data_IF_357039350018
#
_entry.id   IF_357039350018
#
_cell.length_a   1.000
_cell.length_b   1.000
_cell.length_c   1.000
_cell.angle_alpha   90.00
_cell.angle_beta   90.00
_cell.angle_gamma   90.00
#
_symmetry.space_group_name_H-M   'P 1'
#
loop_
_entity.id
_entity.type
_entity.pdbx_description
1 polymer ?
#
# COMPACT_ATOMS: atom_id res chain seq x y z
N UNK A 1 32.03 -17.20 14.14
CA UNK A 1 30.80 -17.56 13.98
C UNK A 1 29.69 -16.67 13.20
N UNK A 2 29.21 -15.37 13.81
CA UNK A 2 28.38 -15.11 13.30
C UNK A 2 28.47 -13.74 12.47
N UNK A 3 29.70 -13.21 12.06
CA UNK A 3 30.28 -12.69 11.29
C UNK A 3 29.63 -13.32 9.68
N UNK A 4 29.99 -14.73 9.78
CA UNK A 4 30.00 -15.38 8.47
C UNK A 4 28.55 -15.33 8.18
N UNK A 5 27.73 -15.77 9.19
CA UNK A 5 26.05 -15.99 9.24
C UNK A 5 25.89 -14.83 8.55
N UNK A 6 25.88 -13.80 9.25
CA UNK A 6 25.65 -11.85 8.75
C UNK A 6 26.16 -12.00 7.26
N UNK A 7 27.24 -12.29 6.56
CA UNK A 7 27.59 -12.27 5.61
C UNK A 7 26.83 -12.96 4.31
N UNK A 8 27.05 -14.51 4.30
CA UNK A 8 25.84 -15.01 4.08
C UNK A 8 24.41 -14.44 3.68
N UNK A 9 23.78 -13.91 4.81
CA UNK A 9 22.57 -13.65 5.31
C UNK A 9 22.31 -12.16 3.76
N UNK A 10 23.62 -11.42 3.93
CA UNK A 10 23.49 -10.31 2.98
C UNK A 10 23.43 -10.77 1.54
N UNK A 11 23.95 -11.71 1.23
CA UNK A 11 23.99 -12.27 -0.36
C UNK A 11 21.72 -12.44 -0.90
N UNK A 12 21.18 -12.81 0.30
CA UNK A 12 19.36 -12.24 -0.61
C UNK A 12 19.50 -10.94 -0.42
N UNK A 13 20.21 -9.72 -0.02
CA UNK A 13 19.94 -8.77 0.05
C UNK A 13 20.52 -7.76 -0.87
N UNK A 14 21.13 -8.83 -2.40
CA UNK A 14 21.62 -8.08 -3.62
C UNK A 14 20.80 -8.44 -4.34
N UNK A 15 19.89 -9.42 -4.48
CA UNK A 15 18.73 -9.69 -5.07
C UNK A 15 17.34 -8.60 -4.77
N UNK A 16 17.26 -8.10 -6.06
CA UNK A 16 15.96 -6.66 -6.20
C UNK A 16 15.02 -6.70 -7.72
N UNK A 17 14.15 -5.97 -8.15
CA UNK A 17 14.15 -6.26 -9.59
C UNK A 17 14.66 -6.18 -10.33
N UNK A 18 15.94 -5.32 -10.42
CA UNK A 18 16.41 -5.16 -11.35
C UNK A 18 17.91 -5.81 -11.26
N UNK A 19 17.99 -6.82 -10.52
CA UNK A 19 19.00 -7.53 -10.40
C UNK A 19 18.02 -8.98 -9.52
N UNK A 20 17.21 -9.91 -10.87
CA UNK A 20 16.86 -11.36 -10.46
C UNK A 20 17.77 -12.09 -10.44
N UNK A 21 18.94 -11.80 -11.43
CA UNK A 21 19.85 -13.42 -11.37
C UNK A 21 21.24 -12.67 -11.44
N UNK A 22 22.22 -13.58 -10.45
CA UNK A 22 23.23 -13.28 -10.29
C UNK A 22 24.44 -14.26 -10.26
N UNK A 23 25.31 -13.63 -11.42
CA UNK A 23 27.01 -14.80 -10.54
C UNK A 23 27.43 -14.91 -9.07
N UNK A 24 27.93 -16.15 -8.84
CA UNK A 24 28.81 -16.12 -8.01
C UNK A 24 30.02 -14.96 -8.06
N UNK A 25 30.65 -14.06 -8.99
CA UNK A 25 31.67 -13.49 -9.21
C UNK A 25 30.76 -12.35 -8.95
N UNK A 26 29.58 -11.95 -9.45
CA UNK A 26 28.84 -10.57 -8.69
C UNK A 26 28.50 -10.41 -7.36
N UNK A 27 28.36 -11.77 -6.80
CA UNK A 27 28.02 -12.02 -4.82
C UNK A 27 29.48 -11.95 -4.97
N UNK A 28 29.82 -12.73 -5.12
CA UNK A 28 31.02 -12.51 -4.09
C UNK A 28 31.68 -10.82 -3.82
N UNK A 29 32.23 -9.68 -5.39
CA UNK A 29 31.87 -8.43 -4.97
C UNK A 29 31.12 -7.59 -4.45
N UNK A 30 29.80 -7.98 -4.31
CA UNK A 30 28.93 -7.10 -3.78
C UNK A 30 28.89 -7.32 -2.24
N UNK A 31 29.25 -9.00 -1.28
CA UNK A 31 29.32 -8.89 0.21
C UNK A 31 30.82 -8.70 0.01
N UNK A 32 31.74 -8.24 -0.69
CA UNK A 32 32.78 -8.09 -0.61
C UNK A 32 34.12 -8.94 -0.11
N UNK A 33 33.75 -10.26 -0.34
CA UNK A 33 34.51 -11.78 0.00
C UNK A 33 35.47 -12.18 -1.21
N UNK A 34 36.31 -12.78 -0.54
CA UNK A 34 37.08 -13.52 -1.92
C UNK A 34 36.00 -14.84 -2.81
N UNK A 35 36.12 -15.49 -3.81
CA UNK A 35 35.32 -16.33 -4.60
C UNK A 35 35.19 -17.65 -4.13
N UNK A 36 35.94 -18.14 -3.51
CA UNK A 36 35.89 -18.90 -2.90
C UNK A 36 34.94 -19.63 -1.86
N UNK A 37 35.06 -18.16 -1.04
CA UNK A 37 34.26 -18.32 0.32
C UNK A 37 32.70 -17.65 -0.49
N UNK A 38 32.38 -16.86 -1.38
CA UNK A 38 31.09 -16.62 -1.98
C UNK A 38 30.66 -18.04 -2.51
N UNK A 39 31.68 -19.18 -2.92
CA UNK A 39 30.83 -20.31 -3.26
C UNK A 39 30.68 -20.85 -1.85
N UNK A 40 31.17 -20.85 -1.39
CA UNK A 40 30.40 -21.44 0.13
C UNK A 40 29.15 -21.33 0.45
N UNK A 41 29.14 -20.03 0.55
CA UNK A 41 27.75 -19.50 0.91
C UNK A 41 26.32 -19.59 0.40
N UNK A 42 26.76 -19.78 -1.15
CA UNK A 42 25.66 -19.47 -2.46
C UNK A 42 25.62 -21.03 -2.23
N UNK A 43 26.40 -22.05 -2.23
CA UNK A 43 26.33 -23.66 -1.61
C UNK A 43 25.57 -23.49 -0.47
N UNK A 44 25.21 -23.82 0.03
CA UNK A 44 24.37 -23.27 2.00
C UNK A 44 22.98 -22.73 1.04
N UNK A 45 23.28 -21.49 0.83
CA UNK A 45 21.55 -21.08 0.62
C UNK A 45 20.89 -21.98 -0.29
N UNK A 46 21.70 -22.91 -1.01
CA UNK A 46 20.83 -22.90 -2.46
C UNK A 46 20.38 -24.20 -1.75
N UNK A 47 21.41 -25.30 -0.72
CA UNK A 47 21.26 -26.23 -0.18
C UNK A 47 19.79 -26.19 1.07
N UNK A 48 19.43 -24.94 1.17
CA UNK A 48 18.49 -24.67 2.24
C UNK A 48 17.22 -23.64 1.36
N UNK A 49 17.28 -24.14 -0.05
CA UNK A 49 16.30 -23.50 -0.81
C UNK A 49 16.19 -21.95 -0.98
N UNK A 50 16.96 -20.94 -0.09
CA UNK A 50 16.83 -19.53 0.00
C UNK A 50 17.59 -19.30 -1.24
N UNK A 51 18.34 -19.59 -2.38
CA UNK A 51 18.71 -19.26 -3.61
C UNK A 51 18.28 -20.59 -4.27
N UNK A 52 18.19 -20.84 -5.46
CA UNK A 52 17.96 -21.42 -6.96
C UNK A 52 18.77 -21.49 -7.86
N UNK A 53 19.16 -22.42 -8.85
CA UNK A 53 19.86 -22.16 -9.69
C UNK A 53 19.23 -21.24 -10.97
N UNK A 54 19.76 -20.59 -11.66
CA UNK A 54 18.73 -19.83 -12.89
C UNK A 54 18.74 -20.58 -13.93
N UNK A 55 18.75 -20.66 -15.20
CA UNK A 55 18.20 -20.99 -16.14
C UNK A 55 19.58 -21.13 -16.74
N UNK A 56 20.44 -19.68 -16.81
CA UNK A 56 21.35 -19.46 -17.11
C UNK A 56 22.78 -20.68 -16.37
N UNK A 57 23.66 -20.85 -16.94
CA UNK A 57 24.43 -21.99 -16.04
C UNK A 57 25.14 -21.06 -15.15
N UNK A 58 25.92 -20.99 -14.01
CA UNK A 58 26.58 -20.22 -13.26
C UNK A 58 25.71 -19.35 -12.40
N UNK A 59 24.56 -19.15 -12.94
CA UNK A 59 23.39 -17.90 -12.72
C UNK A 59 22.83 -18.61 -10.80
N UNK A 60 22.41 -17.76 -10.62
CA UNK A 60 21.54 -17.94 -9.25
C UNK A 60 20.24 -16.64 -9.17
N UNK A 61 19.36 -16.98 -8.59
CA UNK A 61 17.84 -16.44 -8.03
C UNK A 61 17.65 -16.67 -6.94
N UNK A 62 16.70 -15.88 -6.18
CA UNK A 62 15.78 -15.92 -5.11
C UNK A 62 15.46 -17.52 -4.95
N UNK A 63 15.41 -18.42 -4.06
CA UNK A 63 14.57 -19.32 -3.79
C UNK A 63 13.22 -19.72 -3.36
N UNK A 64 12.92 -20.63 -3.71
CA UNK A 64 11.30 -21.22 -3.79
C UNK A 64 11.29 -21.39 -1.71
N UNK A 65 11.73 -21.46 -1.18
CA UNK A 65 11.64 -21.06 0.53
C UNK A 65 11.31 -20.06 0.56
N UNK A 66 11.60 -18.85 -0.03
CA UNK A 66 11.63 -17.52 0.52
C UNK A 66 9.38 -17.44 0.66
N UNK A 67 9.33 -17.86 -0.47
CA UNK A 67 8.07 -17.75 -1.07
C UNK A 67 7.22 -18.45 0.77
N UNK A 68 7.83 -19.52 0.89
CA UNK A 68 7.11 -20.38 2.20
C UNK A 68 6.71 -19.04 3.12
N UNK A 69 8.07 -18.94 3.18
CA UNK A 69 8.15 -17.92 4.73
C UNK A 69 7.21 -16.67 3.95
N UNK A 70 7.16 -16.21 3.10
CA UNK A 70 5.92 -15.33 2.91
C UNK A 70 4.58 -15.27 2.96
N UNK A 71 4.56 -16.83 2.85
CA UNK A 71 3.15 -17.49 2.97
C UNK A 71 2.88 -17.41 4.37
N UNK A 72 3.40 -17.78 5.56
CA UNK A 72 3.73 -18.08 6.56
C UNK A 72 3.55 -16.55 7.49
N UNK A 73 4.00 -15.53 6.94
CA UNK A 73 4.13 -14.16 7.32
C UNK A 73 3.02 -13.60 7.22
N UNK A 74 2.28 -14.08 5.60
CA UNK A 74 0.62 -13.12 5.01
C UNK A 74 -0.55 -13.95 5.76
N UNK A 75 -0.80 -15.22 6.19
CA UNK A 75 -1.54 -15.72 7.39
C UNK A 75 -1.58 -14.93 8.26
N UNK A 76 -0.59 -14.78 9.14
CA UNK A 76 -0.37 -13.63 10.20
C UNK A 76 -0.93 -12.40 10.71
N UNK A 77 -0.32 -11.70 9.01
CA UNK A 77 -0.86 -10.31 8.57
C UNK A 77 -2.13 -9.61 8.55
N UNK A 78 -3.20 -10.08 9.66
CA UNK A 78 -4.16 -9.37 9.52
C UNK A 78 -4.05 -7.70 9.40
N UNK A 79 -4.17 -7.39 8.30
CA UNK A 79 -3.90 -5.89 8.18
C UNK A 79 -4.90 -4.75 9.00
N UNK A 80 -5.57 -5.11 9.85
CA UNK A 80 -6.06 -5.07 10.85
C UNK A 80 -5.93 -4.56 11.75
N UNK A 81 -4.86 -5.75 12.21
CA UNK A 81 -4.08 -6.01 13.59
C UNK A 81 -2.60 -4.64 13.22
N UNK A 82 -2.23 -4.80 12.04
CA UNK A 82 -0.95 -3.82 12.07
C UNK A 82 -1.61 -2.20 12.01
N UNK A 83 -2.95 -2.29 11.14
CA UNK A 83 -3.25 -0.87 10.69
C UNK A 83 -3.75 -0.14 12.32
N UNK A 84 -4.21 -1.32 13.73
CA UNK A 84 -4.96 -0.43 14.37
C UNK A 84 -4.19 0.62 15.64
N UNK A 85 -2.32 0.49 15.71
CA UNK A 85 -1.67 1.13 16.18
C UNK A 85 -1.55 2.83 15.80
N UNK A 86 -1.47 2.45 14.12
CA UNK A 86 -1.63 3.54 13.64
C UNK A 86 -2.64 4.39 12.95
N UNK A 87 -3.73 3.63 13.17
CA UNK A 87 -5.46 4.30 13.26
C UNK A 87 -5.48 5.18 14.35
N UNK A 88 -5.17 4.84 15.08
CA UNK A 88 -5.27 5.36 16.92
C UNK A 88 -4.46 6.36 17.07
N UNK A 89 -3.17 6.87 16.16
CA UNK A 89 -2.04 7.24 16.17
C UNK A 89 -2.66 8.52 15.50
N UNK A 90 -3.62 8.25 14.02
CA UNK A 90 -4.06 9.24 13.14
C UNK A 90 -5.22 10.15 14.00
N UNK A 91 -6.25 9.59 14.56
CA UNK A 91 -7.30 9.38 15.36
C UNK A 91 -7.23 10.87 16.24
N UNK A 92 -6.02 10.26 17.24
CA UNK A 92 -5.30 11.37 18.31
C UNK A 92 -4.53 12.74 17.37
N UNK A 93 -3.97 12.36 16.52
CA UNK A 93 -3.01 13.82 15.86
C UNK A 93 -4.18 14.51 14.85
N UNK A 94 -5.62 14.57 14.45
CA UNK A 94 -6.63 14.70 13.80
C UNK A 94 -7.49 15.23 14.46
N UNK A 95 -7.91 14.56 15.93
CA UNK A 95 -9.04 14.78 16.64
C UNK A 95 -10.32 14.77 16.01
N UNK A 96 -10.40 13.69 14.74
CA UNK A 96 -11.41 13.03 13.74
C UNK A 96 -11.67 11.77 13.66
N UNK A 97 -12.27 10.98 12.96
CA UNK A 97 -13.31 9.78 13.25
C UNK A 97 -12.03 9.34 11.63
N UNK A 98 -11.07 8.57 12.08
CA UNK A 98 -10.29 7.32 11.37
C UNK A 98 -10.42 6.12 11.06
N UNK A 99 -11.11 5.53 9.24
CA UNK A 99 -11.05 4.05 9.18
C UNK A 99 -10.00 3.77 7.94
N UNK A 100 -10.19 2.53 8.10
CA UNK A 100 -9.45 1.55 7.23
C UNK A 100 -10.22 0.82 5.99
N UNK A 101 -10.24 0.92 5.15
CA UNK A 101 -11.33 0.34 4.10
C UNK A 101 -10.07 -0.68 3.44
N UNK A 102 -10.50 -1.77 2.83
CA UNK A 102 -9.94 -2.47 1.97
C UNK A 102 -11.07 -2.23 0.57
N UNK A 103 -10.33 -2.73 -0.34
CA UNK A 103 -10.70 -2.88 -1.59
C UNK A 103 -11.60 -4.43 -1.59
N UNK A 104 -12.45 -4.63 -2.29
CA UNK A 104 -13.24 -6.02 -2.50
C UNK A 104 -13.82 -5.68 -3.39
N UNK A 105 -13.23 -6.22 -4.57
CA UNK A 105 -13.55 -5.84 -6.28
C UNK A 105 -13.86 -4.33 -6.36
N UNK A 106 -15.33 -4.36 -6.99
CA UNK A 106 -15.67 -2.82 -7.26
C UNK A 106 -16.35 -2.20 -5.67
N UNK A 107 -15.87 -2.45 -4.87
CA UNK A 107 -16.38 -1.87 -3.83
C UNK A 107 -14.78 -1.45 -2.63
N UNK A 108 -15.46 -1.01 -1.72
CA UNK A 108 -14.29 -0.49 -0.57
C UNK A 108 -15.41 -1.20 0.42
N UNK A 109 -14.82 -1.94 1.92
CA UNK A 109 -15.44 -2.32 3.14
C UNK A 109 -14.65 -1.72 4.09
N UNK A 110 -15.49 -0.75 4.79
CA UNK A 110 -14.79 -0.26 6.28
C UNK A 110 -14.53 -1.29 7.27
N UNK A 111 -12.98 -1.90 7.73
CA UNK A 111 -13.30 -2.87 7.96
C UNK A 111 -12.17 -2.81 9.85
N UNK A 112 -12.29 -1.52 9.89
CA UNK A 112 -11.53 -0.63 11.26
C UNK A 112 -12.08 1.07 11.33
N UNK A 113 -12.67 1.14 12.79
CA UNK A 113 -13.09 2.60 13.01
C UNK A 113 -12.59 2.85 14.06
N UNK A 114 -11.83 3.89 14.07
CA UNK A 114 -11.38 4.72 15.36
C UNK A 114 -12.35 6.18 15.06
N UNK A 115 -13.70 6.04 16.08
CA UNK A 115 -14.32 7.39 16.55
C UNK A 115 -13.69 8.48 17.03
N UNK A 116 -13.93 9.98 16.29
CA UNK A 116 -13.73 10.89 17.33
C UNK A 116 -13.94 11.12 18.15
N UNK A 117 -13.83 11.80 19.21
CA UNK A 117 -14.34 11.57 20.96
C UNK A 117 -15.34 13.12 20.55
N UNK A 118 -15.43 13.66 19.59
CA UNK A 118 -15.98 14.84 19.48
C UNK A 118 -17.79 14.88 19.28
N UNK A 119 -18.60 15.03 20.17
CA UNK A 119 -20.21 15.02 19.97
C UNK A 119 -20.74 15.18 18.25
N UNK A 120 -19.99 16.25 17.47
CA UNK A 120 -20.66 16.03 16.28
C UNK A 120 -19.03 15.33 15.71
N UNK A 121 -19.80 14.28 15.09
CA UNK A 121 -18.61 13.40 14.24
C UNK A 121 -19.16 12.83 12.65
N UNK A 122 -18.47 12.44 12.03
CA UNK A 122 -18.79 11.16 11.12
C UNK A 122 -18.39 10.18 11.26
N UNK A 123 -19.48 9.39 11.72
CA UNK A 123 -19.12 7.71 12.41
C UNK A 123 -19.13 6.69 10.98
N UNK A 124 -18.47 6.69 10.14
CA UNK A 124 -18.70 5.31 9.18
C UNK A 124 -18.84 3.85 10.41
N UNK A 125 -19.30 2.94 10.12
CA UNK A 125 -20.03 1.60 10.41
C UNK A 125 -18.89 0.58 9.92
N UNK A 126 -18.11 -0.13 11.07
CA UNK A 126 -17.52 -1.33 10.29
C UNK A 126 -17.92 -2.33 9.92
N UNK A 127 -18.03 -2.49 8.43
CA UNK A 127 -18.43 -3.93 7.73
C UNK A 127 -19.26 -3.09 6.95
N UNK A 128 -19.53 -1.45 6.83
CA UNK A 128 -20.23 -0.58 5.48
C UNK A 128 -19.11 -1.22 4.70
N UNK A 129 -19.74 -0.91 3.31
CA UNK A 129 -19.62 -1.31 1.84
C UNK A 129 -20.08 -0.06 1.10
N UNK A 130 -19.09 1.15 -0.01
CA UNK A 130 -19.27 1.98 -0.82
C UNK A 130 -18.87 1.18 -2.33
N UNK A 131 -19.39 1.56 -3.11
CA UNK A 131 -18.79 1.56 -4.86
C UNK A 131 -17.46 2.61 -4.51
N UNK A 132 -16.54 2.20 -5.30
CA UNK A 132 -15.51 2.94 -5.55
C UNK A 132 -15.28 4.20 -6.13
N UNK A 133 -16.67 4.91 -6.36
CA UNK A 133 -16.57 6.45 -7.09
C UNK A 133 -17.03 7.06 -5.82
N UNK A 134 -17.68 6.71 -4.71
CA UNK A 134 -17.94 7.87 -3.76
C UNK A 134 -17.60 8.20 -2.46
N UNK A 135 -16.40 9.11 -2.54
CA UNK A 135 -15.54 9.80 -1.02
C UNK A 135 -14.74 9.23 -1.15
N UNK A 136 -13.78 9.95 -0.30
CA UNK A 136 -12.27 10.07 -0.05
C UNK A 136 -11.81 8.90 0.18
N UNK A 137 -11.72 7.90 0.79
CA UNK A 137 -11.94 6.38 1.18
C UNK A 137 -11.76 5.30 0.14
N UNK A 138 -12.72 5.64 -0.75
CA UNK A 138 -12.63 4.59 -1.93
C UNK A 138 -12.62 5.71 -3.23
N UNK A 139 -12.43 6.38 -3.85
CA UNK A 139 -11.82 7.24 -4.59
C UNK A 139 -10.35 6.92 -5.02
N UNK A 140 -9.52 7.13 -3.23
CA UNK A 140 -8.07 6.53 -3.67
C UNK A 140 -7.91 5.20 -3.96
N UNK A 141 -8.68 4.37 -3.53
CA UNK A 141 -8.48 3.17 -3.81
C UNK A 141 -8.74 2.81 -5.63
N UNK A 142 -9.52 3.35 -6.18
CA UNK A 142 -10.56 3.59 -7.64
C UNK A 142 -9.08 3.97 -8.37
N UNK A 143 -8.47 5.17 -8.19
CA UNK A 143 -7.08 5.84 -8.46
C UNK A 143 -5.63 5.12 -8.61
N UNK A 144 -5.68 4.17 -8.21
CA UNK A 144 -4.39 3.46 -8.06
C UNK A 144 -4.97 1.92 -8.81
N UNK A 145 -5.60 1.74 -9.19
CA UNK A 145 -5.99 0.77 -10.36
C UNK A 145 -5.66 0.75 -11.61
N UNK A 146 -5.49 -0.05 -12.92
CA UNK A 146 -4.85 0.08 -13.95
C UNK A 146 -6.35 0.71 -14.68
N UNK A 147 -5.53 1.41 -15.56
CA UNK A 147 -6.70 2.23 -16.66
C UNK A 147 -8.09 1.53 -16.93
N UNK A 148 -7.38 0.15 -17.38
CA UNK A 148 -8.42 -0.61 -17.97
C UNK A 148 -9.68 -0.96 -17.18
N UNK A 149 -9.28 -1.33 -15.48
CA UNK A 149 -10.35 -1.64 -14.44
C UNK A 149 -10.79 -0.22 -13.98
N UNK A 150 -10.27 0.83 -14.49
CA UNK A 150 -11.10 2.41 -13.95
C UNK A 150 -12.15 2.55 -14.88
N UNK A 151 -11.45 2.64 -16.46
CA UNK A 151 -12.74 2.44 -17.26
C UNK A 151 -13.64 1.18 -17.03
N UNK A 152 -13.66 -0.03 -17.25
CA UNK A 152 -14.88 -0.72 -16.81
C UNK A 152 -15.48 -0.24 -15.63
N UNK A 153 -14.95 0.12 -14.62
CA UNK A 153 -15.81 0.31 -12.98
C UNK A 153 -17.03 1.96 -13.01
N UNK A 154 -16.33 2.63 -14.91
CA UNK A 154 -17.32 3.84 -14.89
C UNK A 154 -18.46 3.32 -16.23
N UNK A 155 -18.40 2.61 -16.76
CA UNK A 155 -19.40 1.93 -17.99
C UNK A 155 -20.36 1.58 -17.38
N UNK A 156 -20.82 1.43 -15.75
CA UNK A 156 -22.01 1.43 -15.44
C UNK A 156 -22.23 2.48 -14.91
N UNK A 157 -23.70 2.98 -14.48
CA UNK A 157 -24.60 3.92 -13.91
C UNK A 157 -23.89 3.96 -12.19
N UNK A 158 -23.44 5.17 -12.34
CA UNK A 158 -23.15 5.79 -10.62
C UNK A 158 -23.97 6.16 -9.75
N UNK A 159 -23.94 5.39 -8.65
CA UNK A 159 -24.77 5.59 -8.26
C UNK A 159 -24.86 6.94 -6.56
N UNK A 160 -25.63 7.84 -7.13
CA UNK A 160 -25.92 9.22 -6.37
C UNK A 160 -25.77 9.04 -4.91
N UNK A 161 -25.15 9.39 -3.90
CA UNK A 161 -25.51 9.14 -2.75
C UNK A 161 -26.04 10.75 -1.77
N UNK A 162 -25.56 11.69 -2.70
CA UNK A 162 -25.62 13.17 -2.47
C UNK A 162 -25.99 14.04 -3.46
N UNK A 163 -25.98 15.57 -3.46
CA UNK A 163 -26.33 16.32 -4.68
C UNK A 163 -24.87 16.19 -4.87
N UNK A 164 -23.74 16.47 -4.36
CA UNK A 164 -22.06 16.48 -4.41
C UNK A 164 -21.36 15.12 -5.15
N UNK A 165 -21.72 14.07 -5.11
CA UNK A 165 -21.69 12.98 -5.33
C UNK A 165 -21.07 12.70 -7.32
N UNK A 166 -19.99 12.55 -7.51
CA UNK A 166 -19.33 12.85 -8.63
C UNK A 166 -20.00 11.50 -9.58
N UNK A 167 -20.86 11.63 -10.50
CA UNK A 167 -21.41 10.47 -10.89
C UNK A 167 -21.28 11.18 -12.30
N UNK A 168 -20.33 11.99 -13.03
CA UNK A 168 -20.04 11.95 -14.41
C UNK A 168 -18.60 11.21 -14.51
N UNK A 169 -18.48 10.29 -15.37
CA UNK A 169 -17.40 9.12 -15.52
C UNK A 169 -16.22 10.53 -15.84
N UNK A 170 -16.27 11.22 -16.66
CA UNK A 170 -15.12 12.26 -17.30
C UNK A 170 -14.92 13.13 -16.29
N UNK A 171 -16.16 13.35 -15.50
CA UNK A 171 -14.96 14.37 -13.97
C UNK A 171 -13.90 13.48 -13.23
N UNK A 172 -15.07 12.44 -12.76
CA UNK A 172 -14.52 11.47 -11.59
C UNK A 172 -13.02 10.82 -12.71
N UNK A 173 -12.83 10.60 -13.86
CA UNK A 173 -11.39 10.23 -14.40
C UNK A 173 -10.17 11.48 -14.43
N UNK A 174 -10.89 12.55 -14.36
CA UNK A 174 -9.88 13.48 -14.07
C UNK A 174 -9.72 13.75 -12.56
N UNK A 175 -10.53 13.49 -11.56
CA UNK A 175 -10.70 13.30 -10.39
C UNK A 175 -8.87 12.47 -10.01
N UNK A 176 -9.86 11.28 -10.68
CA UNK A 176 -8.25 10.10 -10.62
C UNK A 176 -7.18 10.08 -10.86
N UNK A 177 -6.86 10.89 -12.19
CA UNK A 177 -5.40 11.29 -12.23
C UNK A 177 -4.81 12.33 -11.50
N UNK A 178 -5.47 13.17 -10.75
CA UNK A 178 -5.35 14.56 -9.45
C UNK A 178 -5.42 13.37 -8.71
N UNK A 179 -5.92 12.32 -8.14
CA UNK A 179 -5.50 11.60 -6.34
C UNK A 179 -4.33 11.06 -7.18
N UNK A 180 -4.10 10.12 -7.96
CA UNK A 180 -2.93 9.33 -8.51
C UNK A 180 -1.46 10.26 -8.24
N UNK A 181 -1.29 11.35 -9.01
CA UNK A 181 -0.18 12.78 -9.10
C UNK A 181 -0.42 13.17 -7.41
N UNK A 182 -1.07 13.54 -6.95
CA UNK A 182 -1.02 13.76 -5.48
C UNK A 182 -0.97 12.82 -4.24
N UNK A 183 -1.11 11.62 -4.65
CA UNK A 183 -0.96 10.71 -3.66
C UNK A 183 -2.12 10.51 -2.39
N UNK A 184 -3.27 11.29 -2.83
CA UNK A 184 -4.21 11.18 -2.01
C UNK A 184 -5.42 11.79 -2.47
N UNK A 185 -6.32 11.26 -1.34
CA UNK A 185 -8.06 11.87 -1.86
C UNK A 185 -8.62 13.09 -0.92
N UNK A 186 -9.43 13.54 -1.85
CA UNK A 186 -9.90 14.46 -0.65
C UNK A 186 -11.27 14.44 -1.18
N UNK A 187 -12.41 14.27 -0.44
CA UNK A 187 -13.93 14.23 -0.90
C UNK A 187 -14.70 15.48 0.16
N UNK A 188 -15.84 16.31 -0.46
CA UNK A 188 -16.62 17.06 0.53
C UNK A 188 -18.37 16.95 0.48
N UNK A 189 -18.90 16.42 1.08
CA UNK A 189 -20.11 15.66 0.84
C UNK A 189 -20.61 14.96 -0.10
N UNK A 190 -20.06 14.30 -0.69
CA UNK A 190 -19.73 12.87 -1.74
C UNK A 190 -20.46 11.55 -1.22
N UNK A 191 -20.47 11.74 0.10
CA UNK A 191 -20.67 10.20 0.77
C UNK A 191 -21.88 10.24 1.33
N UNK A 192 -21.75 11.76 2.26
CA UNK A 192 -22.66 12.17 3.49
C UNK A 192 -22.49 13.72 3.48
N UNK A 193 -23.90 14.02 3.08
CA UNK A 193 -24.24 15.44 3.53
C UNK A 193 -23.15 16.20 4.51
N UNK A 194 -22.69 17.44 4.40
CA UNK A 194 -21.59 18.21 5.54
C UNK A 194 -20.72 17.16 5.97
N UNK A 195 -20.00 16.33 5.60
CA UNK A 195 -18.50 15.65 5.89
C UNK A 195 -17.57 16.03 4.68
N UNK A 196 -16.61 16.12 5.69
CA UNK A 196 -15.19 16.02 4.60
C UNK A 196 -14.44 14.64 4.77
N UNK A 197 -13.82 14.13 3.77
CA UNK A 197 -13.23 13.04 3.55
C UNK A 197 -11.96 13.03 3.06
N UNK A 198 -10.41 12.38 3.89
CA UNK A 198 -9.12 12.95 3.50
C UNK A 198 -8.40 11.34 3.34
N UNK A 199 -8.06 10.70 2.37
CA UNK A 199 -7.31 9.56 2.28
C UNK A 199 -6.40 9.11 1.39
N UNK A 200 -5.37 8.53 2.02
CA UNK A 200 -3.94 7.87 1.14
C UNK A 200 -4.09 6.29 1.01
N UNK A 201 -3.74 6.00 -0.18
CA UNK A 201 -3.53 4.64 -0.64
C UNK A 201 -2.62 4.16 0.63
N UNK A 202 -3.05 2.59 0.64
CA UNK A 202 -1.72 1.58 1.19
C UNK A 202 -1.55 0.41 0.34
N UNK A 203 -0.47 0.34 0.28
CA UNK A 203 -0.09 -0.71 -1.11
C UNK A 203 1.07 -2.01 -0.76
N UNK A 204 0.81 -2.73 -1.30
CA UNK A 204 1.56 -4.03 -0.89
C UNK A 204 2.93 -4.46 -1.78
N UNK A 205 3.57 -5.05 -0.93
CA UNK A 205 4.95 -5.01 -1.85
C UNK A 205 5.18 -5.17 -3.29
N UNK A 206 3.81 -5.77 -4.16
CA UNK A 206 3.97 -5.35 -5.28
C UNK A 206 3.55 -4.13 -5.56
N UNK A 207 3.66 -2.92 -5.12
CA UNK A 207 3.01 -1.65 -5.18
C UNK A 207 1.17 -1.50 -6.03
N UNK A 208 0.79 -2.57 -5.49
CA UNK A 208 -0.73 -2.76 -5.51
C UNK A 208 -1.25 -2.30 -4.49
N UNK A 209 -2.50 -1.35 -5.09
CA UNK A 209 -3.50 -0.54 -4.23
C UNK A 209 -4.25 -2.21 -2.53
N UNK A 210 -3.79 -2.40 -1.44
CA UNK A 210 -4.87 -3.07 -1.36
C UNK A 210 -5.77 -2.10 -0.21
N UNK A 211 -5.69 -1.39 0.66
CA UNK A 211 -6.53 -0.52 1.50
C UNK A 211 -6.09 0.89 1.26
N UNK A 212 -7.14 1.45 2.14
CA UNK A 212 -6.89 3.42 2.09
C UNK A 212 -6.99 3.30 3.79
N UNK A 213 -6.37 4.13 3.90
CA UNK A 213 -6.44 4.83 5.04
C UNK A 213 -7.10 6.60 5.13
N UNK A 214 -8.24 6.29 5.81
CA UNK A 214 -8.77 7.76 5.95
C UNK A 214 -9.12 8.72 6.87
N UNK A 215 -9.42 10.04 7.16
CA UNK A 215 -9.97 10.91 8.50
C UNK A 215 -11.19 11.12 7.57
N UNK A 216 -12.12 11.65 8.72
CA UNK A 216 -13.43 11.64 8.05
C UNK A 216 -14.06 12.39 9.49
N UNK A 217 -14.72 13.42 9.21
CA UNK A 217 -14.98 14.54 9.95
C UNK A 217 -16.25 15.57 9.71
N UNK A 218 -16.88 16.66 10.29
CA UNK A 218 -17.29 17.68 9.89
C UNK A 218 -16.54 18.66 8.70
N UNK A 219 -17.32 19.25 7.68
CA UNK A 219 -16.32 19.62 6.81
C UNK A 219 -15.83 21.17 6.74
N UNK A 220 -16.38 21.44 7.76
CA UNK A 220 -15.70 23.09 8.12
C UNK A 220 -14.80 22.74 9.30
N UNK A 221 -14.51 21.65 9.87
CA UNK A 221 -13.53 21.51 10.64
C UNK A 221 -12.78 21.38 10.32
N UNK A 222 -12.75 19.83 9.25
CA UNK A 222 -11.49 19.85 8.60
C UNK A 222 -10.99 20.39 7.70
N UNK A 223 -11.45 21.59 7.29
CA UNK A 223 -11.20 22.65 6.01
C UNK A 223 -9.70 23.04 6.96
N UNK A 224 -10.14 23.69 8.24
CA UNK A 224 -9.41 24.18 9.30
C UNK A 224 -7.93 23.66 9.22
N UNK A 225 -7.94 22.21 9.39
CA UNK A 225 -6.31 21.45 9.77
C UNK A 225 -6.37 20.54 8.59
N UNK A 226 -6.66 21.03 7.18
CA UNK A 226 -6.71 20.42 5.67
C UNK A 226 -5.44 19.82 5.69
N UNK A 227 -4.33 20.73 5.77
CA UNK A 227 -3.11 20.40 5.42
C UNK A 227 -2.06 19.41 6.40
N UNK A 228 -2.10 19.77 7.48
CA UNK A 228 -1.66 18.77 8.67
C UNK A 228 -2.49 17.26 8.64
N UNK A 229 -4.05 17.23 7.71
CA UNK A 229 -4.68 16.09 8.21
C UNK A 229 -3.91 15.57 6.77
N UNK A 230 -4.07 16.07 5.76
CA UNK A 230 -3.35 15.28 4.36
C UNK A 230 -2.05 14.90 4.57
N UNK A 231 -1.41 15.38 5.46
CA UNK A 231 0.50 15.43 5.69
C UNK A 231 0.04 13.96 6.30
N UNK A 232 -0.20 14.25 7.85
CA UNK A 232 -0.50 13.06 8.59
C UNK A 232 -0.73 11.38 8.37
N UNK A 233 -2.12 11.69 7.49
CA UNK A 233 -2.28 10.93 6.70
C UNK A 233 -1.67 9.93 5.57
N UNK A 234 -1.50 10.98 4.88
CA UNK A 234 -0.14 10.43 3.36
C UNK A 234 0.96 9.80 4.79
N UNK A 235 1.76 10.29 5.43
CA UNK A 235 2.89 9.76 6.33
C UNK A 235 2.53 8.25 7.04
N UNK A 236 1.43 8.23 7.96
CA UNK A 236 0.89 7.30 8.40
C UNK A 236 0.22 6.01 7.33
N UNK A 237 -0.15 6.28 5.99
CA UNK A 237 -0.37 4.93 5.20
C UNK A 237 1.07 4.93 4.40
N UNK A 238 1.83 5.76 4.29
CA UNK A 238 2.97 5.04 3.57
C UNK A 238 3.53 4.27 5.06
N UNK A 239 3.76 4.73 6.14
CA UNK A 239 4.05 3.46 7.23
C UNK A 239 3.75 2.45 7.05
N UNK A 240 2.10 2.38 6.84
CA UNK A 240 1.35 1.18 7.04
C UNK A 240 2.00 0.31 5.85
N UNK A 241 1.96 0.99 4.27
CA UNK A 241 2.56 0.33 3.06
C UNK A 241 4.02 -0.24 3.50
N UNK A 242 4.92 0.03 4.23
CA UNK A 242 6.11 -0.31 4.37
C UNK A 242 5.76 -1.34 5.67
N UNK A 243 5.07 -1.66 6.40
CA UNK A 243 4.51 -2.62 6.98
C UNK A 243 4.18 -3.93 6.55
N UNK A 244 3.73 -3.52 5.39
CA UNK A 244 2.86 -4.57 4.13
C UNK A 244 3.84 -5.08 3.13
N UNK A 245 5.01 -4.54 3.08
CA UNK A 245 6.32 -4.82 2.46
C UNK A 245 6.44 -4.00 1.15
N UNK A 246 5.46 -2.87 1.07
CA UNK A 246 5.79 -1.51 0.15
C UNK A 246 7.37 -1.09 0.52
N UNK A 247 7.95 -0.97 -1.16
CA UNK A 247 9.29 -0.19 -0.72
C UNK A 247 9.24 0.90 -1.62
N UNK A 248 9.58 1.79 -1.37
CA UNK A 248 9.71 3.02 -2.60
C UNK A 248 10.58 3.10 -3.41
N UNK A 249 11.61 3.06 -3.14
CA UNK A 249 13.11 2.22 -4.14
C UNK A 249 12.92 1.80 -5.00
N UNK A 250 12.21 0.87 -5.29
CA UNK A 250 11.42 -0.23 -6.39
C UNK A 250 10.90 0.75 -7.07
N UNK A 251 10.91 1.74 -7.50
CA UNK A 251 10.21 2.47 -8.06
C UNK A 251 10.54 3.32 -9.22
N UNK A 252 12.26 3.42 -9.08
CA UNK A 252 13.14 4.25 -9.54
C UNK A 252 13.77 3.55 -10.80
N UNK A 253 13.11 2.88 -10.96
CA UNK A 253 13.84 1.60 -12.50
C UNK A 253 12.62 1.56 -13.59
N UNK A 254 11.46 1.98 -13.74
CA UNK A 254 10.85 2.07 -14.78
C UNK A 254 10.45 3.55 -15.74
N UNK A 255 10.87 3.93 -16.67
CA UNK A 255 10.70 4.78 -17.78
C UNK A 255 8.87 4.38 -18.07
N UNK A 256 8.67 5.64 -18.24
CA UNK A 256 7.12 5.65 -18.46
C UNK A 256 6.85 5.73 -19.69
N UNK A 257 6.95 4.42 -20.75
CA UNK A 257 6.77 4.49 -22.10
C UNK A 257 5.17 4.77 -22.06
#
# INVERSE_FOLDING_TARGET
MAQSLAKGLKILFLFNRSREVMTVKSIAAGIKVPLPTAYRFVKVLTQYGLLDKAEQPGHYQLGRTLLEFAGCIRQRLNIATVAKPLVEKLAQISGETVQLTLRNGDHGTCILVEESHSTLRVAPETGRVLPLHAGASVQVLLAFLPDDEQRRMLDAPLKRFTPHTLTDPGKLLRRLRTITRQGYAVSRGEAYPGAMGIAAPILDADGRVIASLAVSGPAQRMAQKRAAIIESTTALAREMSQLMGWNADSRSGQPHE
#
